data_IF_020072501931
#
_entry.id   IF_020072501931
#
_cell.length_a   1.000
_cell.length_b   1.000
_cell.length_c   1.000
_cell.angle_alpha   90.00
_cell.angle_beta   90.00
_cell.angle_gamma   90.00
#
_symmetry.space_group_name_H-M   'P 1'
#
loop_
_entity.id
_entity.type
_entity.pdbx_description
1 polymer ?
#
# COMPACT_ATOMS: atom_id res chain seq x y z
N UNK A 1 -27.60 -37.88 29.42
CA UNK A 1 -27.76 -38.12 28.30
C UNK A 1 -27.74 -36.57 27.16
N UNK A 2 -26.11 -36.34 27.22
CA UNK A 2 -26.03 -34.80 26.27
C UNK A 2 -25.31 -35.36 25.25
N UNK A 3 -25.80 -35.07 24.31
CA UNK A 3 -25.49 -35.08 22.76
C UNK A 3 -24.55 -34.13 21.70
N UNK A 4 -23.10 -34.81 22.09
CA UNK A 4 -22.09 -33.88 21.83
C UNK A 4 -22.23 -33.76 20.13
N UNK A 5 -22.75 -32.52 19.86
CA UNK A 5 -22.89 -32.31 18.56
C UNK A 5 -21.66 -31.84 17.91
N UNK A 6 -20.70 -32.80 17.32
CA UNK A 6 -19.73 -32.41 16.62
C UNK A 6 -19.96 -31.40 15.01
N UNK A 7 -19.56 -30.27 15.45
CA UNK A 7 -20.16 -29.51 14.62
C UNK A 7 -18.64 -29.60 13.54
N UNK A 8 -18.51 -29.57 12.38
CA UNK A 8 -17.34 -30.19 11.50
C UNK A 8 -16.99 -28.73 11.63
N UNK A 9 -15.97 -28.30 12.27
CA UNK A 9 -14.82 -27.62 12.03
C UNK A 9 -14.18 -28.01 10.27
N UNK A 10 -14.90 -27.41 9.53
CA UNK A 10 -14.02 -27.23 8.05
C UNK A 10 -12.92 -26.60 8.50
N UNK A 11 -11.82 -27.37 8.18
CA UNK A 11 -10.05 -26.87 8.60
C UNK A 11 -9.81 -25.65 7.53
N UNK A 12 -10.26 -24.39 8.03
CA UNK A 12 -9.57 -23.06 8.08
C UNK A 12 -8.16 -23.25 7.25
N UNK A 13 -7.33 -24.23 8.32
CA UNK A 13 -5.86 -24.83 7.62
C UNK A 13 -5.62 -25.14 6.47
N UNK A 14 -6.82 -25.57 5.67
CA UNK A 14 -6.80 -26.26 3.93
C UNK A 14 -6.46 -25.54 3.29
N UNK A 15 -7.14 -24.25 4.05
CA UNK A 15 -7.57 -22.86 2.58
C UNK A 15 -5.91 -22.26 3.06
N UNK A 16 -5.20 -22.18 3.89
CA UNK A 16 -4.09 -21.32 4.21
C UNK A 16 -2.72 -21.72 3.38
N UNK A 17 -2.90 -23.32 2.82
CA UNK A 17 -1.84 -23.87 2.15
C UNK A 17 -1.76 -23.20 0.72
N UNK A 18 -2.89 -23.40 0.26
CA UNK A 18 -3.56 -22.66 -1.30
C UNK A 18 -3.62 -21.43 -1.42
N UNK A 19 -4.09 -20.45 -0.04
CA UNK A 19 -4.00 -19.39 -0.56
C UNK A 19 -2.36 -18.62 -0.36
N UNK A 20 -1.17 -19.57 0.45
CA UNK A 20 0.45 -19.08 0.61
C UNK A 20 0.94 -19.52 -1.10
N UNK A 21 0.15 -20.45 -1.61
CA UNK A 21 0.80 -20.89 -3.51
C UNK A 21 -0.18 -19.31 -4.11
N UNK A 22 -1.35 -19.35 -3.86
CA UNK A 22 -1.58 -18.75 -4.40
C UNK A 22 -1.07 -17.21 -4.57
N UNK A 23 -0.67 -16.36 -3.41
CA UNK A 23 0.35 -15.36 -2.87
C UNK A 23 1.68 -15.65 -3.56
N UNK A 24 2.38 -16.53 -3.65
CA UNK A 24 3.52 -16.55 -4.32
C UNK A 24 3.05 -16.41 -5.99
N UNK A 25 2.13 -16.84 -6.56
CA UNK A 25 1.77 -16.78 -7.90
C UNK A 25 1.50 -15.48 -8.41
N UNK A 26 1.19 -14.19 -7.63
CA UNK A 26 0.82 -13.15 -7.51
C UNK A 26 2.29 -12.12 -7.30
N UNK A 27 3.14 -12.88 -6.45
CA UNK A 27 4.48 -12.16 -6.52
C UNK A 27 5.43 -12.41 -8.01
N UNK A 28 5.00 -13.81 -8.63
CA UNK A 28 5.51 -14.27 -10.03
C UNK A 28 5.45 -13.33 -10.65
N UNK A 29 3.98 -13.52 -10.91
CA UNK A 29 3.07 -12.69 -12.15
C UNK A 29 4.42 -10.70 -11.92
N UNK A 30 4.09 -10.46 -10.85
CA UNK A 30 4.93 -9.01 -10.82
C UNK A 30 5.85 -9.20 -11.29
N UNK A 31 6.72 -9.87 -10.80
CA UNK A 31 8.46 -9.64 -11.28
C UNK A 31 8.60 -10.58 -12.93
N UNK A 32 7.04 -11.47 -13.46
CA UNK A 32 7.39 -11.75 -15.00
C UNK A 32 6.86 -10.48 -15.87
N UNK A 33 6.30 -9.66 -14.95
CA UNK A 33 6.08 -8.86 -15.70
C UNK A 33 7.06 -7.04 -16.04
N UNK A 34 7.78 -7.23 -15.00
CA UNK A 34 8.68 -6.70 -14.64
C UNK A 34 9.92 -7.33 -16.04
N UNK A 35 10.05 -8.65 -15.78
CA UNK A 35 10.85 -8.96 -16.71
C UNK A 35 10.93 -9.21 -18.18
N UNK A 36 9.59 -9.37 -18.21
CA UNK A 36 9.24 -8.49 -19.64
C UNK A 36 9.19 -7.60 -20.58
N UNK A 37 8.98 -6.38 -19.13
CA UNK A 37 9.29 -5.33 -19.69
C UNK A 37 10.82 -5.01 -19.49
N UNK A 38 12.13 -5.61 -18.73
CA UNK A 38 13.53 -5.90 -18.88
C UNK A 38 13.73 -6.07 -20.26
N UNK A 39 13.34 -7.26 -20.27
CA UNK A 39 13.86 -7.77 -21.80
C UNK A 39 13.28 -6.81 -23.46
N UNK A 40 12.60 -6.26 -23.02
CA UNK A 40 11.69 -5.65 -24.03
C UNK A 40 13.09 -4.40 -24.05
N UNK A 41 12.59 -3.57 -23.25
CA UNK A 41 13.67 -2.57 -23.18
C UNK A 41 15.10 -2.46 -23.37
N UNK A 42 15.64 -3.46 -22.52
CA UNK A 42 16.87 -3.57 -22.10
C UNK A 42 17.41 -4.75 -23.63
N UNK A 43 17.02 -5.65 -23.71
CA UNK A 43 17.72 -6.45 -24.12
C UNK A 43 17.25 -6.58 -26.13
N UNK A 44 16.18 -5.98 -26.37
CA UNK A 44 15.44 -5.57 -27.47
C UNK A 44 15.74 -4.29 -28.22
N UNK A 45 15.50 -3.55 -27.49
CA UNK A 45 15.32 -1.68 -27.90
C UNK A 45 16.70 -1.58 -27.70
N UNK A 46 17.20 -0.93 -26.74
CA UNK A 46 18.20 0.07 -26.00
C UNK A 46 19.49 -1.11 -26.21
N UNK A 47 19.96 -1.67 -25.75
CA UNK A 47 21.02 -2.78 -25.41
C UNK A 47 21.91 -2.46 -26.62
N UNK A 48 21.44 -3.21 -27.41
CA UNK A 48 21.75 -3.63 -28.75
C UNK A 48 22.40 -1.90 -29.31
N UNK A 49 21.96 -0.70 -29.40
CA UNK A 49 22.14 0.33 -29.76
C UNK A 49 23.55 0.99 -29.20
N UNK A 50 23.71 -0.09 -28.30
CA UNK A 50 25.03 0.74 -27.31
C UNK A 50 25.81 0.21 -28.49
N UNK A 51 26.23 -0.67 -28.82
CA UNK A 51 27.11 -1.09 -29.71
C UNK A 51 27.27 -0.35 -31.16
N UNK A 52 26.40 0.14 -31.42
CA UNK A 52 26.24 0.86 -32.51
C UNK A 52 27.10 2.38 -32.90
N UNK A 53 27.09 2.67 -31.51
CA UNK A 53 27.75 3.65 -31.30
C UNK A 53 27.18 5.40 -31.32
N UNK A 54 27.86 6.43 -32.27
CA UNK A 54 27.22 7.49 -32.25
C UNK A 54 25.88 8.09 -31.22
N UNK A 55 24.56 9.13 -32.03
CA UNK A 55 23.77 9.47 -30.97
C UNK A 55 22.73 8.12 -30.74
N UNK A 56 22.79 7.02 -31.37
CA UNK A 56 21.75 5.96 -30.48
C UNK A 56 22.38 5.30 -29.36
N UNK A 57 23.66 5.23 -29.30
CA UNK A 57 24.50 4.67 -27.73
C UNK A 57 23.98 5.91 -26.70
N UNK A 58 24.04 7.39 -27.01
CA UNK A 58 23.49 8.31 -25.83
C UNK A 58 22.06 8.28 -25.39
N UNK A 59 21.49 7.62 -26.91
CA UNK A 59 19.76 8.20 -26.80
C UNK A 59 19.65 6.49 -25.77
N UNK A 60 20.44 5.84 -25.95
CA UNK A 60 20.52 4.29 -25.40
C UNK A 60 20.53 4.13 -23.81
N UNK A 61 21.88 5.35 -23.26
CA UNK A 61 22.47 5.54 -22.29
C UNK A 61 21.25 6.59 -21.47
N UNK A 62 20.99 7.37 -21.91
CA UNK A 62 19.94 8.51 -21.50
C UNK A 62 18.32 7.68 -21.39
N UNK A 63 18.00 6.52 -21.65
CA UNK A 63 17.09 5.52 -21.51
C UNK A 63 17.12 4.62 -20.42
N UNK A 64 18.19 3.96 -20.27
CA UNK A 64 19.02 2.68 -19.81
C UNK A 64 19.22 3.02 -18.40
N UNK A 65 19.91 4.22 -18.12
CA UNK A 65 20.38 4.58 -17.25
C UNK A 65 19.29 4.96 -15.89
N UNK A 66 18.40 6.19 -15.90
CA UNK A 66 16.99 6.18 -15.32
C UNK A 66 16.24 5.46 -15.28
N UNK A 67 16.17 3.94 -16.11
CA UNK A 67 15.53 2.85 -16.38
C UNK A 67 15.82 2.25 -14.90
N UNK A 68 17.25 1.49 -15.24
CA UNK A 68 17.81 0.92 -13.46
C UNK A 68 17.72 1.41 -12.47
N UNK A 69 17.98 2.81 -12.62
CA UNK A 69 17.68 3.63 -11.79
C UNK A 69 16.40 3.40 -10.65
N UNK A 70 15.27 3.82 -11.55
CA UNK A 70 13.84 3.51 -11.31
C UNK A 70 13.64 2.02 -10.76
N UNK A 71 14.15 1.06 -11.71
CA UNK A 71 14.12 -0.42 -11.57
C UNK A 71 14.27 -0.62 -10.09
N UNK A 72 15.91 -0.55 -9.39
CA UNK A 72 15.98 -1.08 -8.07
C UNK A 72 15.10 -0.21 -7.62
N UNK A 73 14.68 1.19 -7.07
CA UNK A 73 13.74 1.51 -6.30
C UNK A 73 12.40 1.25 -6.74
N UNK A 74 11.81 0.64 -7.67
CA UNK A 74 10.56 0.34 -7.52
C UNK A 74 10.61 -1.29 -6.87
N UNK A 75 11.50 -2.14 -7.35
CA UNK A 75 12.16 -3.18 -6.54
C UNK A 75 12.07 -3.50 -5.14
N UNK A 76 12.98 -2.65 -4.72
CA UNK A 76 13.67 -2.24 -3.05
C UNK A 76 12.02 -1.44 -2.49
N UNK A 77 11.21 -0.91 -2.86
CA UNK A 77 9.97 -0.61 -2.35
C UNK A 77 8.94 -1.80 -2.25
N UNK A 78 9.16 -2.77 -3.20
CA UNK A 78 7.86 -3.95 -3.66
C UNK A 78 8.67 -4.87 -3.09
N UNK A 79 9.41 -5.23 -2.51
CA UNK A 79 9.72 -5.82 -1.42
C UNK A 79 9.77 -5.48 -0.26
N UNK A 80 10.39 -4.38 -0.30
CA UNK A 80 9.87 -3.44 1.51
C UNK A 80 8.29 -3.64 2.14
N UNK A 81 7.24 -3.42 1.25
CA UNK A 81 6.22 -3.74 1.34
C UNK A 81 5.23 -5.24 1.25
N UNK A 82 5.89 -5.91 0.81
CA UNK A 82 5.84 -7.41 1.15
C UNK A 82 6.32 -8.25 2.62
N UNK A 83 7.44 -7.66 2.55
CA UNK A 83 8.38 -8.45 3.65
C UNK A 83 7.95 -7.41 4.89
N UNK A 84 7.70 -6.21 4.86
CA UNK A 84 7.63 -5.99 6.39
C UNK A 84 5.70 -6.23 6.77
N UNK A 85 5.81 -6.38 8.07
CA UNK A 85 4.76 -6.95 8.50
C UNK A 85 3.83 -5.44 8.92
N UNK A 86 2.81 -5.46 8.21
CA UNK A 86 1.71 -3.98 8.38
C UNK A 86 1.19 -3.63 9.81
N UNK A 87 1.98 -4.17 10.82
CA UNK A 87 1.64 -3.80 12.45
C UNK A 87 0.50 -4.75 12.90
N UNK A 88 0.83 -5.51 14.09
CA UNK A 88 -0.59 -5.89 14.56
C UNK A 88 -0.44 -5.05 16.12
N UNK A 89 -2.06 -5.43 16.56
CA UNK A 89 -2.23 -5.40 17.49
C UNK A 89 -1.37 -5.73 18.61
N UNK A 90 -0.64 -5.11 19.99
CA UNK A 90 0.07 -6.33 20.84
C UNK A 90 -0.71 -6.83 21.81
N UNK A 91 -0.16 -7.73 22.12
CA UNK A 91 -0.68 -8.46 23.25
C UNK A 91 -1.42 -8.02 24.65
N UNK A 92 -2.89 -8.31 24.96
CA UNK A 92 -3.28 -7.34 26.15
C UNK A 92 -3.18 -5.71 26.14
N UNK A 93 -3.01 -5.37 25.08
CA UNK A 93 -3.25 -3.92 24.81
C UNK A 93 -4.75 -3.64 25.42
N UNK A 94 -4.70 -2.71 26.14
CA UNK A 94 -5.58 -1.47 26.65
C UNK A 94 -5.52 -0.04 26.65
N UNK A 95 -6.57 0.24 26.21
CA UNK A 95 -6.44 2.09 26.74
C UNK A 95 -5.70 2.00 26.79
N UNK A 96 -5.46 3.41 27.58
CA UNK A 96 -5.00 4.37 28.80
C UNK A 96 -6.13 4.95 29.08
N UNK A 97 -6.77 4.32 30.53
CA UNK A 97 -8.27 5.03 31.13
C UNK A 97 -7.50 5.61 31.59
N UNK A 98 -8.02 7.11 31.25
CA UNK A 98 -7.48 8.62 32.83
C UNK A 98 -8.02 8.32 33.67
N UNK A 99 -7.65 8.18 34.83
CA UNK A 99 -8.45 7.08 35.89
C UNK A 99 -9.07 8.66 36.38
N UNK A 100 -9.43 10.26 36.20
CA UNK A 100 -9.82 11.43 36.99
C UNK A 100 -11.36 11.31 36.20
N UNK A 101 -11.47 10.42 34.77
CA UNK A 101 -12.73 10.73 33.88
C UNK A 101 -13.86 9.82 34.96
N UNK A 102 -13.87 8.58 35.26
CA UNK A 102 -14.64 8.09 36.55
C UNK A 102 -15.83 7.35 34.94
N UNK A 103 -14.90 6.72 34.07
CA UNK A 103 -15.54 5.78 33.30
C UNK A 103 -15.46 4.81 33.21
N UNK A 104 -16.78 3.84 33.76
CA UNK A 104 -16.94 2.57 34.02
C UNK A 104 -16.36 1.55 33.21
N UNK A 105 -16.09 0.52 33.63
CA UNK A 105 -15.67 -0.71 32.91
C UNK A 105 -15.96 -0.84 31.54
N UNK A 106 -15.45 -0.55 30.49
CA UNK A 106 -15.66 -0.66 29.39
C UNK A 106 -16.19 -1.79 28.63
N UNK A 107 -16.42 -3.17 29.56
CA UNK A 107 -16.73 -4.51 29.12
C UNK A 107 -18.56 -4.19 29.34
N UNK A 108 -18.79 -3.27 30.66
CA UNK A 108 -20.17 -3.24 31.18
C UNK A 108 -21.32 -3.01 29.84
N UNK A 109 -20.91 -2.09 29.07
CA UNK A 109 -21.60 -1.52 27.73
C UNK A 109 -22.29 -2.04 26.80
N UNK A 110 -21.72 -3.17 26.42
CA UNK A 110 -21.75 -4.13 25.32
C UNK A 110 -23.16 -4.80 25.34
N UNK A 111 -24.02 -4.74 25.80
CA UNK A 111 -25.07 -5.54 25.78
C UNK A 111 -26.21 -4.23 26.05
N UNK A 112 -26.96 -4.40 24.63
CA UNK A 112 -28.29 -3.94 24.46
C UNK A 112 -28.58 -2.39 24.10
N UNK A 113 -29.51 -2.63 22.82
CA UNK A 113 -30.07 -1.11 22.26
C UNK A 113 -29.32 -0.71 20.93
N UNK A 114 -30.08 -1.15 19.43
CA UNK A 114 -29.89 -0.07 18.40
C UNK A 114 -30.70 1.50 18.72
N UNK A 115 -29.96 2.38 19.33
CA UNK A 115 -30.31 3.94 19.00
C UNK A 115 -29.24 4.70 18.99
N UNK A 116 -29.77 5.24 18.00
CA UNK A 116 -28.70 6.63 17.76
C UNK A 116 -27.30 7.11 18.24
N UNK A 117 -26.50 6.84 17.17
CA UNK A 117 -24.96 7.18 17.54
C UNK A 117 -24.78 8.88 18.47
N UNK A 118 -24.16 9.39 19.45
CA UNK A 118 -24.07 10.46 19.66
C UNK A 118 -22.14 10.43 19.19
N UNK A 119 -22.00 11.02 19.20
CA UNK A 119 -20.92 11.27 18.39
C UNK A 119 -19.44 11.43 19.10
N UNK A 120 -19.71 11.73 20.43
CA UNK A 120 -18.45 12.43 21.18
C UNK A 120 -17.87 11.19 22.55
N UNK A 121 -18.24 9.99 22.84
CA UNK A 121 -18.06 8.91 23.49
C UNK A 121 -17.16 7.38 22.49
N UNK A 122 -16.24 7.82 23.01
CA UNK A 122 -14.90 6.86 22.46
C UNK A 122 -15.27 5.41 23.07
N UNK A 123 -16.41 4.71 22.49
CA UNK A 123 -16.81 3.33 22.33
C UNK A 123 -15.48 2.56 22.27
N UNK A 124 -14.94 1.89 23.14
CA UNK A 124 -13.37 1.12 22.43
C UNK A 124 -14.22 0.27 21.50
N UNK A 125 -13.62 -0.39 20.77
CA UNK A 125 -14.09 -0.98 19.35
C UNK A 125 -13.49 -2.26 19.78
N UNK A 126 -14.67 -3.50 19.54
CA UNK A 126 -13.84 -4.78 19.85
C UNK A 126 -13.77 -6.02 18.80
N UNK A 127 -12.79 -6.80 18.67
CA UNK A 127 -12.78 -7.56 17.66
C UNK A 127 -13.28 -9.06 18.05
N UNK A 128 -14.48 -9.37 17.93
CA UNK A 128 -15.02 -10.88 18.35
C UNK A 128 -13.82 -11.58 17.72
N UNK A 129 -13.69 -11.45 16.35
CA UNK A 129 -12.17 -12.78 15.69
C UNK A 129 -11.43 -12.93 16.32
N UNK A 130 -10.88 -11.79 16.81
CA UNK A 130 -9.62 -12.08 17.54
C UNK A 130 -9.87 -11.83 19.15
N UNK A 131 -10.37 -11.62 19.60
CA UNK A 131 -10.86 -11.77 21.30
C UNK A 131 -9.92 -10.70 21.56
N UNK A 132 -9.74 -9.47 21.10
CA UNK A 132 -9.08 -8.90 21.99
C UNK A 132 -9.90 -7.10 21.50
N UNK A 133 -9.48 -6.35 22.15
CA UNK A 133 -9.94 -4.47 22.07
C UNK A 133 -9.26 -4.37 20.80
N UNK A 134 -9.82 -3.29 19.84
CA UNK A 134 -9.25 -2.78 18.66
C UNK A 134 -8.67 -1.41 19.12
N UNK A 135 -7.51 -0.84 19.37
CA UNK A 135 -7.08 0.26 18.97
C UNK A 135 -7.32 1.26 18.26
N UNK A 136 -7.57 2.35 18.16
CA UNK A 136 -7.78 3.99 17.02
C UNK A 136 -7.17 3.39 15.63
N UNK A 137 -8.11 3.91 14.43
CA UNK A 137 -7.83 3.40 13.48
C UNK A 137 -7.48 1.89 13.37
N UNK A 138 -7.60 0.80 13.73
CA UNK A 138 -7.57 -0.69 13.80
C UNK A 138 -8.42 -1.47 13.19
N UNK A 139 -8.57 -2.16 11.97
CA UNK A 139 -9.84 -3.22 11.31
C UNK A 139 -8.70 -4.52 11.46
N UNK A 140 -9.90 -5.71 11.26
CA UNK A 140 -9.57 -6.67 11.18
C UNK A 140 -9.58 -7.03 9.70
N UNK A 141 -8.34 -7.75 9.28
CA UNK A 141 -8.66 -8.40 8.06
C UNK A 141 -8.96 -10.03 7.96
N UNK A 142 -9.93 -10.28 7.57
CA UNK A 142 -10.54 -11.86 7.10
C UNK A 142 -9.24 -12.56 6.63
N UNK A 143 -8.46 -11.61 5.29
CA UNK A 143 -7.49 -12.82 4.33
C UNK A 143 -6.12 -12.82 5.30
N UNK A 144 -5.40 -11.71 6.06
CA UNK A 144 -4.61 -11.58 6.72
C UNK A 144 -4.63 -12.43 8.34
N UNK A 145 -6.22 -12.93 8.95
CA UNK A 145 -6.83 -13.49 9.29
C UNK A 145 -6.11 -12.71 10.97
N UNK A 146 -5.78 -11.28 11.38
CA UNK A 146 -5.54 -10.30 12.32
C UNK A 146 -6.34 -9.17 12.24
N UNK A 147 -5.73 -8.53 13.49
CA UNK A 147 -6.33 -6.86 13.35
C UNK A 147 -5.45 -6.06 13.17
N UNK A 148 -5.07 -5.71 12.05
CA UNK A 148 -4.03 -4.66 11.60
C UNK A 148 -4.10 -2.67 12.40
N UNK A 149 -2.90 -2.44 12.45
CA UNK A 149 -2.97 -0.89 13.00
C UNK A 149 -2.83 -0.22 11.31
N UNK A 150 -3.97 0.34 11.94
CA UNK A 150 -3.93 1.94 10.93
C UNK A 150 -4.25 1.12 9.32
N UNK A 151 -5.08 0.31 9.13
CA UNK A 151 -5.42 -0.68 8.26
C UNK A 151 -5.98 -0.12 6.87
N UNK A 152 -5.26 0.26 5.95
CA UNK A 152 -5.60 0.71 4.78
C UNK A 152 -6.54 -0.20 3.83
N UNK A 153 -5.57 -1.42 3.22
CA UNK A 153 -6.50 -2.34 2.83
C UNK A 153 -5.52 -3.77 2.83
N UNK A 154 -6.30 -4.51 2.18
CA UNK A 154 -5.32 -5.94 1.66
C UNK A 154 -5.14 -5.93 0.46
N UNK A 155 -4.25 -5.68 0.24
CA UNK A 155 -3.81 -5.46 -1.18
C UNK A 155 -2.98 -6.95 -2.20
N UNK A 156 -3.71 -7.37 -2.78
CA UNK A 156 -3.43 -8.87 -3.53
C UNK A 156 -2.33 -9.06 -4.18
N UNK A 157 -1.59 -7.63 -5.04
CA UNK A 157 0.00 -7.64 -5.70
C UNK A 157 0.75 -7.60 -5.03
N UNK A 158 0.58 -7.33 -3.59
CA UNK A 158 1.81 -7.20 -2.75
C UNK A 158 1.39 -8.76 -1.57
N UNK A 159 0.44 -9.06 -1.89
CA UNK A 159 0.12 -10.64 -0.84
C UNK A 159 0.42 -10.27 0.84
N UNK A 160 -0.03 -8.59 0.86
CA UNK A 160 0.09 -8.70 2.22
C UNK A 160 -1.31 -7.17 2.74
N UNK A 161 -1.21 -6.47 3.63
CA UNK A 161 -2.03 -6.19 4.24
C UNK A 161 -1.21 -5.00 4.79
N UNK A 162 -1.82 -3.65 3.73
CA UNK A 162 -1.23 -1.95 4.40
C UNK A 162 -1.87 -1.77 5.33
N UNK A 163 -0.80 -0.75 5.71
CA UNK A 163 -1.26 -0.28 7.47
C UNK A 163 -0.38 0.18 7.66
N UNK A 164 -0.19 0.72 9.32
CA UNK A 164 0.50 1.73 9.90
C UNK A 164 2.22 1.38 9.36
N UNK A 165 2.86 0.59 9.45
CA UNK A 165 4.21 0.58 8.79
C UNK A 165 4.83 0.10 7.83
N UNK A 166 3.91 -0.32 6.67
CA UNK A 166 4.13 -0.53 5.56
C UNK A 166 3.89 0.32 5.01
N UNK A 167 2.56 1.53 4.80
CA UNK A 167 2.09 2.14 3.78
C UNK A 167 3.18 3.41 3.17
N UNK A 168 4.06 3.48 3.91
CA UNK A 168 5.36 4.24 3.52
C UNK A 168 5.85 3.89 2.10
N UNK A 169 6.18 2.55 1.96
CA UNK A 169 6.76 1.50 1.25
C UNK A 169 6.20 1.13 0.13
N UNK A 170 4.42 1.35 0.97
CA UNK A 170 3.58 0.98 -0.53
C UNK A 170 3.19 2.40 -1.36
N UNK A 171 3.47 3.32 -1.03
CA UNK A 171 2.92 4.66 -1.49
C UNK A 171 4.45 4.80 -2.05
N UNK A 172 5.82 4.51 -2.39
CA UNK A 172 6.79 4.51 -2.52
C UNK A 172 6.91 3.30 -4.10
N UNK A 173 6.34 2.38 -3.77
CA UNK A 173 6.47 1.15 -4.88
C UNK A 173 5.18 1.96 -5.51
N UNK A 174 4.22 2.36 -5.80
CA UNK A 174 3.25 3.41 -6.70
C UNK A 174 4.03 4.23 -7.47
N UNK A 175 4.53 4.92 -6.38
CA UNK A 175 5.10 6.06 -7.34
C UNK A 175 6.40 6.09 -8.40
N UNK A 176 6.83 4.79 -7.61
CA UNK A 176 8.49 4.26 -8.70
C UNK A 176 7.46 3.35 -9.73
N UNK A 177 6.16 2.66 -9.25
CA UNK A 177 6.18 2.28 -10.57
C UNK A 177 5.51 3.18 -11.60
N UNK A 178 4.58 4.02 -11.53
CA UNK A 178 4.23 4.98 -12.13
C UNK A 178 5.64 5.66 -12.82
N UNK A 179 6.40 6.00 -12.61
CA UNK A 179 7.41 6.55 -13.22
C UNK A 179 7.91 5.69 -14.04
N UNK A 180 8.59 4.32 -13.33
CA UNK A 180 9.18 3.43 -14.60
C UNK A 180 8.11 3.20 -15.78
N UNK A 181 6.74 2.49 -15.25
CA UNK A 181 5.73 2.00 -16.45
C UNK A 181 5.50 3.86 -17.80
N UNK A 182 5.66 5.05 -17.19
CA UNK A 182 6.06 6.00 -17.77
C UNK A 182 7.09 6.20 -18.87
N UNK A 183 8.02 5.93 -18.21
CA UNK A 183 9.56 6.03 -18.66
C UNK A 183 9.33 5.14 -19.83
N UNK A 184 8.87 3.71 -20.09
CA UNK A 184 8.91 2.62 -20.71
C UNK A 184 7.80 2.86 -22.08
N UNK A 185 6.83 3.71 -21.27
CA UNK A 185 5.79 3.78 -22.36
C UNK A 185 6.41 4.92 -23.33
N UNK A 186 6.78 6.23 -22.72
CA UNK A 186 7.65 6.97 -23.74
C UNK A 186 8.61 6.82 -24.23
N UNK A 187 9.57 5.84 -23.69
CA UNK A 187 10.65 5.05 -24.61
C UNK A 187 10.16 4.25 -25.64
N UNK A 188 9.86 3.39 -25.51
CA UNK A 188 8.79 2.62 -26.66
C UNK A 188 7.70 3.04 -27.53
N UNK A 189 7.33 4.47 -27.63
CA UNK A 189 6.05 4.88 -28.19
C UNK A 189 6.80 5.18 -29.70
N UNK A 190 8.02 5.98 -30.32
CA UNK A 190 8.57 4.92 -31.71
C UNK A 190 8.71 4.48 -32.43
N UNK A 191 8.96 3.17 -31.32
CA UNK A 191 8.75 1.24 -31.85
C UNK A 191 7.46 1.37 -31.82
N UNK A 192 6.55 1.53 -31.28
CA UNK A 192 5.28 1.13 -30.89
C UNK A 192 4.31 1.86 -32.47
N UNK A 193 4.96 3.26 -32.58
CA UNK A 193 4.33 3.89 -34.08
C UNK A 193 4.64 3.29 -35.22
N UNK A 194 5.52 2.70 -35.35
CA UNK A 194 6.68 2.29 -36.38
C UNK A 194 5.78 1.10 -36.63
N UNK A 195 4.92 0.23 -36.06
CA UNK A 195 4.35 -0.71 -36.10
C UNK A 195 2.93 -0.34 -37.08
N UNK A 196 2.53 0.92 -37.08
CA UNK A 196 1.18 1.04 -37.73
C UNK A 196 1.86 2.22 -39.24
N UNK A 197 3.33 2.52 -39.10
CA UNK A 197 3.68 2.94 -40.31
C UNK A 197 4.00 1.92 -41.37
N UNK A 198 4.48 2.16 -42.89
CA UNK A 198 3.81 1.50 -43.97
C UNK A 198 5.64 1.03 -44.39
N UNK A 199 6.28 1.02 -43.60
CA UNK A 199 7.50 1.18 -43.38
C UNK A 199 7.66 -0.67 -43.13
N UNK A 200 9.11 -1.23 -43.45
CA UNK A 200 9.80 -2.61 -43.24
C UNK A 200 10.27 -2.22 -41.57
N UNK A 201 9.80 -3.11 -40.52
CA UNK A 201 10.31 -3.00 -39.58
C UNK A 201 11.28 -4.04 -38.99
N UNK A 202 12.46 -3.47 -38.89
CA UNK A 202 13.68 -4.42 -38.26
C UNK A 202 13.46 -5.14 -37.01
N UNK A 203 13.60 -6.66 -36.89
CA UNK A 203 13.16 -7.70 -35.69
C UNK A 203 12.69 -8.44 -36.33
N UNK A 204 12.91 -9.63 -35.17
CA UNK A 204 12.25 -10.88 -35.26
C UNK A 204 10.89 -11.20 -35.02
N UNK A 205 9.64 -11.74 -35.70
CA UNK A 205 8.65 -11.53 -34.77
C UNK A 205 8.26 -11.71 -33.29
N UNK A 206 9.30 -12.31 -32.61
CA UNK A 206 9.36 -12.45 -31.37
C UNK A 206 9.84 -10.96 -30.29
N UNK A 207 11.03 -10.48 -31.19
CA UNK A 207 11.78 -8.85 -30.50
C UNK A 207 10.13 -8.09 -30.94
N UNK A 208 9.46 -8.00 -31.57
CA UNK A 208 8.26 -6.95 -32.32
C UNK A 208 6.98 -7.23 -31.40
N UNK A 209 6.52 -8.76 -30.77
CA UNK A 209 5.95 -9.32 -30.06
C UNK A 209 5.88 -8.43 -28.23
N UNK A 210 7.42 -8.71 -28.51
CA UNK A 210 7.36 -8.92 -26.80
C UNK A 210 7.80 -6.83 -26.91
N UNK A 211 8.22 -6.43 -27.46
CA UNK A 211 7.86 -5.05 -28.09
C UNK A 211 7.00 -4.24 -27.65
N UNK A 212 5.85 -4.90 -28.36
CA UNK A 212 4.34 -4.43 -28.51
C UNK A 212 3.68 -4.87 -27.38
N UNK A 213 3.56 -5.67 -27.04
CA UNK A 213 3.29 -6.01 -25.68
C UNK A 213 3.54 -5.69 -24.12
N UNK A 214 5.25 -5.05 -24.32
CA UNK A 214 5.76 -4.42 -23.20
C UNK A 214 5.03 -2.86 -23.47
N UNK A 215 4.80 -2.31 -24.85
CA UNK A 215 4.74 -1.08 -24.43
C UNK A 215 2.91 -0.98 -23.94
N UNK A 216 2.10 -1.95 -24.73
CA UNK A 216 0.36 -2.09 -24.18
C UNK A 216 0.37 -2.01 -22.70
N UNK A 217 1.05 -3.07 -22.01
CA UNK A 217 1.17 -3.32 -20.53
C UNK A 217 1.49 -1.93 -20.01
N UNK A 218 2.88 -1.56 -20.14
CA UNK A 218 3.22 -0.42 -19.20
C UNK A 218 2.20 0.98 -19.42
N UNK A 219 1.60 1.52 -20.89
CA UNK A 219 0.85 2.17 -21.07
C UNK A 219 -0.44 1.97 -19.94
N UNK A 220 -0.70 1.16 -19.79
CA UNK A 220 -2.12 0.39 -19.57
C UNK A 220 -1.91 0.56 -17.52
N UNK A 221 -0.70 0.02 -17.27
CA UNK A 221 -0.52 0.03 -16.13
C UNK A 221 -0.10 1.67 -15.66
N UNK A 222 0.74 2.48 -16.24
CA UNK A 222 0.86 3.79 -15.97
C UNK A 222 -0.10 4.74 -15.72
N UNK A 223 -1.51 4.45 -16.91
CA UNK A 223 -3.28 5.06 -16.45
C UNK A 223 -3.53 4.57 -15.09
N UNK A 224 -3.52 3.66 -15.11
CA UNK A 224 -4.20 2.78 -13.90
C UNK A 224 -3.74 3.35 -12.53
N UNK A 225 -2.23 3.06 -12.56
CA UNK A 225 -1.43 3.19 -11.30
C UNK A 225 -1.46 5.14 -10.91
N UNK A 226 -1.45 5.71 -11.75
CA UNK A 226 -2.01 7.51 -11.81
C UNK A 226 -2.96 7.65 -11.19
N UNK A 227 -3.72 6.88 -11.77
CA UNK A 227 -5.29 7.40 -11.01
C UNK A 227 -5.40 6.50 -9.08
N UNK A 228 -4.78 5.90 -9.31
CA UNK A 228 -4.42 4.88 -7.49
C UNK A 228 -3.66 6.05 -6.92
N UNK A 229 -2.48 6.30 -7.88
CA UNK A 229 -1.39 7.76 -7.11
C UNK A 229 -2.44 8.78 -6.43
N UNK A 230 -2.76 9.35 -7.45
CA UNK A 230 -4.08 10.66 -7.37
C UNK A 230 -4.71 10.29 -5.71
N UNK A 231 -5.20 8.77 -5.81
CA UNK A 231 -6.18 8.66 -4.88
C UNK A 231 -5.49 8.58 -3.27
N UNK A 232 -4.36 8.10 -3.40
CA UNK A 232 -3.79 7.47 -2.32
C UNK A 232 -3.16 9.07 -1.73
N UNK A 233 -2.58 10.09 -2.79
CA UNK A 233 -2.08 11.49 -2.04
C UNK A 233 -3.43 12.10 -1.62
N UNK A 234 -4.82 12.36 -2.02
CA UNK A 234 -5.76 12.65 -1.42
C UNK A 234 -5.80 12.37 -0.36
N UNK A 235 -5.75 11.04 0.29
CA UNK A 235 -5.58 10.06 1.26
C UNK A 235 -4.50 10.57 2.53
N UNK A 236 -3.53 10.91 1.78
CA UNK A 236 -2.28 11.12 3.06
C UNK A 236 -2.67 12.36 3.20
N UNK A 237 -3.13 13.72 2.22
CA UNK A 237 -3.36 14.97 2.46
C UNK A 237 -4.52 15.19 3.41
N UNK A 238 -5.76 14.19 3.75
CA UNK A 238 -6.39 14.11 4.62
C UNK A 238 -5.99 13.25 5.66
N UNK A 239 -5.14 12.79 6.00
CA UNK A 239 -5.05 12.04 6.69
C UNK A 239 -6.20 10.74 7.46
N UNK A 240 -6.60 10.26 5.78
CA UNK A 240 -7.41 9.16 6.08
C UNK A 240 -6.54 8.03 5.15
N UNK A 241 -7.48 7.09 6.05
CA UNK A 241 -7.07 5.30 5.43
C UNK A 241 -8.39 5.10 3.91
N UNK A 242 -8.11 4.00 3.24
CA UNK A 242 -9.09 3.62 2.08
C UNK A 242 -10.57 3.57 2.85
N UNK A 243 -10.57 2.72 4.04
CA UNK A 243 -11.57 2.00 4.84
C UNK A 243 -12.32 3.87 5.68
N UNK A 244 -11.49 4.71 6.29
CA UNK A 244 -11.92 5.72 7.09
C UNK A 244 -12.25 6.74 5.61
N UNK A 245 -11.62 7.14 4.71
CA UNK A 245 -12.51 7.68 3.35
C UNK A 245 -13.75 7.24 3.03
N UNK A 246 -14.33 6.00 3.41
CA UNK A 246 -15.77 5.56 2.97
C UNK A 246 -16.12 5.82 4.33
N UNK A 247 -15.98 5.76 5.21
CA UNK A 247 -16.64 5.89 7.10
C UNK A 247 -16.73 7.49 6.92
N UNK A 248 -16.06 8.12 6.17
CA UNK A 248 -15.86 9.45 6.50
C UNK A 248 -17.03 10.63 5.57
N UNK A 249 -17.65 9.79 4.60
CA UNK A 249 -18.91 10.16 4.05
C UNK A 249 -20.04 10.62 4.60
N UNK A 250 -19.61 10.08 6.43
CA UNK A 250 -21.13 10.61 6.93
C UNK A 250 -20.62 11.89 8.02
N UNK A 251 -19.27 12.29 8.11
CA UNK A 251 -18.71 13.38 8.58
C UNK A 251 -18.08 14.31 8.33
N UNK A 252 -18.29 15.72 8.16
CA UNK A 252 -17.31 16.66 7.53
C UNK A 252 -16.13 17.26 7.82
N UNK A 253 -15.83 17.01 9.65
CA UNK A 253 -14.49 17.21 9.86
C UNK A 253 -13.77 15.90 10.30
N UNK A 254 -12.83 16.01 10.03
CA UNK A 254 -11.91 14.61 10.44
C UNK A 254 -10.70 14.68 11.25
N UNK A 255 -11.32 14.18 12.78
CA UNK A 255 -10.28 14.64 13.71
C UNK A 255 -8.41 14.25 13.54
N UNK A 256 -8.24 13.60 12.69
CA UNK A 256 -6.57 13.28 11.96
C UNK A 256 -6.57 14.15 11.22
N UNK A 257 -7.46 14.68 10.63
CA UNK A 257 -6.75 16.02 9.62
C UNK A 257 -6.06 16.79 10.33
N UNK A 258 -4.34 17.16 10.67
CA UNK A 258 -3.73 18.17 11.31
C UNK A 258 -3.13 19.37 10.32
N UNK A 259 -3.41 18.90 8.80
CA UNK A 259 -2.82 20.08 7.89
C UNK A 259 -1.77 19.12 6.99
N UNK A 260 -2.15 19.30 5.54
CA UNK A 260 -1.15 18.88 4.70
C UNK A 260 0.42 18.25 4.68
N UNK A 261 1.34 19.11 5.24
CA UNK A 261 2.13 18.77 5.65
C UNK A 261 2.44 17.91 6.95
N UNK A 262 1.89 17.90 7.78
CA UNK A 262 1.66 17.17 9.05
C UNK A 262 1.14 15.80 8.73
N UNK A 263 0.60 15.53 7.73
CA UNK A 263 -0.15 14.42 7.60
C UNK A 263 0.58 13.66 6.72
N UNK A 264 1.13 14.26 5.75
CA UNK A 264 2.49 13.67 5.02
C UNK A 264 3.70 13.34 5.71
N UNK A 265 3.81 14.43 6.90
CA UNK A 265 5.18 14.12 7.68
C UNK A 265 4.67 12.65 8.61
N UNK A 266 3.45 12.35 9.21
CA UNK A 266 3.40 11.26 9.42
C UNK A 266 3.41 9.62 8.83
N UNK A 267 3.43 10.06 7.58
CA UNK A 267 3.58 8.52 6.68
C UNK A 267 5.03 8.97 6.35
N UNK A 268 5.26 10.03 6.16
CA UNK A 268 6.91 10.01 5.18
C UNK A 268 7.79 9.99 6.24
N UNK A 269 7.93 10.55 7.60
CA UNK A 269 8.62 10.99 8.42
C UNK A 269 8.66 12.64 8.44
N UNK A 270 9.81 12.93 9.47
CA UNK A 270 9.81 14.30 9.25
C UNK A 270 11.79 14.84 8.96
N UNK A 271 12.12 13.48 8.46
CA UNK A 271 13.79 13.76 7.84
C UNK A 271 13.73 13.45 6.11
N UNK A 272 13.69 14.75 5.54
CA UNK A 272 13.69 14.83 3.99
C UNK A 272 14.16 13.86 3.18
N UNK A 273 15.38 13.77 3.61
CA UNK A 273 16.41 12.64 2.78
C UNK A 273 15.64 11.60 3.14
N UNK A 274 14.54 10.77 3.64
CA UNK A 274 14.07 9.82 3.19
C UNK A 274 12.67 9.38 3.05
N UNK A 275 12.20 10.71 2.64
CA UNK A 275 10.81 10.48 1.70
C UNK A 275 10.81 10.02 0.76
N UNK A 276 11.82 10.24 -0.12
CA UNK A 276 11.94 9.13 -1.50
C UNK A 276 13.07 7.90 -1.41
N UNK A 277 13.31 7.49 -0.45
CA UNK A 277 13.99 5.95 0.10
C UNK A 277 13.16 4.95 1.16
N UNK A 278 12.83 3.86 1.01
CA UNK A 278 11.74 2.72 1.22
C UNK A 278 12.64 2.57 2.51
N UNK A 279 12.73 3.67 3.12
CA UNK A 279 13.68 3.19 4.67
C UNK A 279 13.12 4.45 5.74
N UNK A 280 13.16 4.32 6.93
CA UNK A 280 12.98 5.44 7.71
C UNK A 280 14.01 5.96 8.69
N UNK A 281 14.48 7.57 8.96
CA UNK A 281 15.33 7.39 10.40
C UNK A 281 15.02 7.16 11.58
N UNK A 282 15.91 6.91 12.51
CA UNK A 282 15.73 6.16 13.40
C UNK A 282 14.27 7.27 14.67
N UNK A 283 15.07 8.22 14.52
CA UNK A 283 14.00 9.54 14.85
C UNK A 283 12.99 9.40 14.78
N UNK A 284 12.71 8.85 13.36
CA UNK A 284 11.29 8.92 12.66
C UNK A 284 10.57 7.40 12.85
N UNK A 285 11.64 6.39 13.35
CA UNK A 285 10.48 5.09 14.16
C UNK A 285 10.39 5.26 15.59
N UNK A 286 11.51 5.88 15.93
CA UNK A 286 10.66 6.36 17.42
C UNK A 286 9.59 7.13 17.40
N UNK A 287 9.29 8.21 16.66
CA UNK A 287 7.92 8.92 16.61
C UNK A 287 6.74 8.17 16.29
N UNK A 288 7.07 7.06 15.56
CA UNK A 288 5.77 6.69 15.08
C UNK A 288 4.50 5.92 15.64
N UNK A 289 3.36 6.12 15.52
CA UNK A 289 2.56 6.23 16.97
C UNK A 289 1.61 4.36 16.57
N UNK A 290 2.39 3.94 16.08
CA UNK A 290 2.06 2.31 15.88
C UNK A 290 3.19 1.70 16.63
N UNK A 291 4.35 2.39 16.87
CA UNK A 291 5.10 1.50 17.79
C UNK A 291 5.37 2.55 19.13
N UNK A 292 4.59 2.91 19.72
CA UNK A 292 5.07 3.99 21.16
C UNK A 292 3.45 3.93 21.80
N UNK A 293 2.20 3.16 21.52
CA UNK A 293 1.11 3.42 22.35
C UNK A 293 -0.21 3.19 21.31
N UNK A 294 -0.43 3.10 19.33
CA UNK A 294 -1.29 3.59 18.96
C UNK A 294 -2.24 4.45 19.01
N UNK A 295 -2.16 5.41 19.92
CA UNK A 295 -2.19 6.69 20.13
C UNK A 295 -1.94 7.63 18.84
N UNK A 296 -3.44 8.42 18.09
CA UNK A 296 -2.77 9.04 16.45
C UNK A 296 -2.80 10.88 17.46
N UNK A 297 -2.21 11.30 17.04
CA UNK A 297 -2.68 12.85 17.45
C UNK A 297 -3.85 13.76 16.59
N UNK A 298 -4.85 14.28 17.27
CA UNK A 298 -5.86 14.72 17.14
C UNK A 298 -6.06 15.68 16.95
N UNK A 299 -6.96 16.92 16.26
CA UNK A 299 -7.33 18.36 16.53
C UNK A 299 -7.83 19.18 17.83
N UNK A 300 -7.56 19.81 18.42
CA UNK A 300 -7.94 20.00 19.79
C UNK A 300 -10.02 20.32 20.14
N UNK A 301 -10.09 20.66 19.23
CA UNK A 301 -11.43 21.22 19.02
C UNK A 301 -12.48 19.84 18.96
N UNK A 302 -11.93 18.73 18.93
CA UNK A 302 -12.98 17.46 18.80
C UNK A 302 -12.63 16.82 20.40
N UNK A 303 -11.42 17.32 21.34
CA UNK A 303 -11.15 16.90 22.70
C UNK A 303 -11.51 18.30 23.57
N UNK A 304 -12.05 19.32 22.91
CA UNK A 304 -12.47 20.47 23.60
C UNK A 304 -14.31 20.70 23.40
N UNK A 305 -14.60 20.21 22.57
CA UNK A 305 -16.55 19.88 22.79
C UNK A 305 -16.40 19.02 24.17
N UNK A 306 -16.14 18.78 24.92
CA UNK A 306 -16.10 18.35 26.18
C UNK A 306 -16.67 19.05 27.46
N UNK A 307 -17.61 20.41 26.95
CA UNK A 307 -17.50 21.30 28.36
C UNK A 307 -18.76 21.45 28.11
#
# INVERSE_FOLDING_TARGET
MHRSRAVMAWNVFKFCTALRGLGSIMILLVLGVVGVTYYAVVLNNYGPALYDGGIDSLISLAVLIPFHSLLVMLLWSYFSVVLTDPGSVPPNWRPAIDEERGEADPLNGSEFSGVQSDQSNQRIRYCRKCNQLKPPRCHHCSVCGRCVLKMDHHCVWVVNCVGALNYKYFLLFLFYTFLETSLVTLSLSPHFIAFFSDGEIPGTPGTLATTFLAFVLNLAFALSVLGFLIMHISLVSANTTTIEAYEKKTTPKWRYDLGRKKNFEQVFGADKRYWFIPTYSDDDLRRMPALQGLEYPSKPDFDSQEF
#
